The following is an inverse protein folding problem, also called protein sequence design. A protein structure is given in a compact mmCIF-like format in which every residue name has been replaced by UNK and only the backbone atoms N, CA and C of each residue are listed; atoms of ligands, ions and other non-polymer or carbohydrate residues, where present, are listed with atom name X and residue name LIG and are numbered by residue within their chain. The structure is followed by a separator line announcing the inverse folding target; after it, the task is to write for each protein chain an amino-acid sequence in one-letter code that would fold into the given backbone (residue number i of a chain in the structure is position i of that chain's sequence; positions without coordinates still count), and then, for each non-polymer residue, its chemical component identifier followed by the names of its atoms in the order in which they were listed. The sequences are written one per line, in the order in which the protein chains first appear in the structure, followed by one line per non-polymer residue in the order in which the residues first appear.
data_IF_085123513025
#
_entry.id   IF_085123513025
#
_cell.length_a   1.000
_cell.length_b   1.000
_cell.length_c   1.000
_cell.angle_alpha   90.00
_cell.angle_beta   90.00
_cell.angle_gamma   90.00
#
_symmetry.space_group_name_H-M   'P 1'
#
loop_
_entity.id
_entity.type
_entity.pdbx_description
1 polymer ?
#
# COMPACT_ATOMS: atom_id res chain seq x y z
N UNK A 1 3.78 3.91 -12.41
CA UNK A 1 4.39 5.15 -11.69
C UNK A 1 5.01 5.02 -10.71
N UNK A 2 6.02 5.68 -10.27
CA UNK A 2 6.84 5.58 -8.89
C UNK A 2 5.85 6.10 -7.59
N UNK A 3 6.09 5.17 -6.73
CA UNK A 3 5.29 5.75 -5.35
C UNK A 3 6.42 5.40 -4.25
N UNK A 4 6.27 6.19 -3.12
CA UNK A 4 6.69 5.79 -1.79
C UNK A 4 5.23 5.41 -1.25
N UNK A 5 6.33 4.02 -0.41
CA UNK A 5 5.01 3.48 0.54
C UNK A 5 5.63 3.39 1.60
N UNK A 6 4.91 4.23 3.15
CA UNK A 6 5.17 4.19 4.27
C UNK A 6 4.59 3.09 4.90
N UNK A 7 4.96 2.69 6.22
CA UNK A 7 4.30 1.37 6.37
C UNK A 7 4.38 2.16 8.16
N UNK A 8 3.17 1.49 8.97
CA UNK A 8 3.16 1.68 10.51
C UNK A 8 2.54 0.83 11.02
N UNK A 9 3.32 0.63 12.63
CA UNK A 9 2.97 0.14 13.27
C UNK A 9 3.76 -1.50 13.32
N UNK A 10 2.36 -2.44 13.06
CA UNK A 10 2.59 -3.88 12.99
C UNK A 10 3.42 -4.40 11.41
N UNK A 11 2.53 -3.18 10.40
CA UNK A 11 2.79 -3.81 9.07
C UNK A 11 4.37 -2.96 9.19
N UNK A 12 4.95 -2.02 9.63
CA UNK A 12 6.39 -2.08 9.59
C UNK A 12 7.55 -2.66 10.30
N UNK A 13 6.80 -3.69 11.46
CA UNK A 13 7.82 -4.71 12.14
C UNK A 13 7.51 -6.02 10.92
N UNK A 14 6.34 -5.84 10.32
CA UNK A 14 6.35 -7.25 9.60
C UNK A 14 7.19 -7.05 8.76
N UNK A 15 7.47 -6.48 7.55
CA UNK A 15 7.85 -5.86 6.67
C UNK A 15 9.58 -5.55 6.76
N UNK A 16 9.53 -5.02 8.03
CA UNK A 16 11.33 -4.67 8.47
C UNK A 16 11.76 -3.05 8.02
N UNK A 17 11.29 -2.58 7.62
CA UNK A 17 11.28 -1.03 7.18
C UNK A 17 9.67 -0.10 7.42
N UNK A 18 10.31 1.38 7.42
CA UNK A 18 9.31 1.93 7.59
C UNK A 18 9.11 2.74 6.26
N UNK A 19 9.28 2.67 4.96
CA UNK A 19 9.57 3.08 3.86
C UNK A 19 10.34 2.07 2.47
N UNK A 20 9.51 2.30 1.80
CA UNK A 20 10.13 1.83 -0.11
C UNK A 20 9.84 2.40 -0.92
N UNK A 21 10.61 2.36 -1.87
CA UNK A 21 10.05 3.17 -2.84
C UNK A 21 9.37 2.40 -4.18
N UNK A 22 8.16 2.26 -4.67
CA UNK A 22 7.99 0.85 -5.26
C UNK A 22 7.49 1.46 -7.08
N UNK A 23 7.62 0.82 -8.19
CA UNK A 23 7.11 0.77 -9.37
C UNK A 23 5.94 0.31 -9.93
N UNK A 24 4.88 1.42 -10.15
CA UNK A 24 3.66 0.51 -10.26
C UNK A 24 3.36 0.54 -11.72
N UNK A 25 2.78 -0.70 -12.27
CA UNK A 25 2.76 -0.62 -13.65
C UNK A 25 1.38 -0.23 -14.20
N UNK A 26 1.07 -0.08 -13.37
CA UNK A 26 -0.77 0.87 -13.12
C UNK A 26 -0.77 2.35 -13.55
N UNK A 27 -1.70 2.75 -14.53
CA UNK A 27 -1.16 4.46 -14.55
C UNK A 27 -2.17 5.67 -14.28
N UNK A 28 -3.14 4.98 -13.29
CA UNK A 28 -4.37 5.80 -12.20
C UNK A 28 -4.81 4.64 -11.04
N UNK A 29 -4.21 3.68 -10.68
CA UNK A 29 -5.00 2.44 -10.04
C UNK A 29 -5.95 3.46 -8.65
N UNK A 30 -6.91 3.08 -8.28
CA UNK A 30 -7.53 2.98 -7.16
C UNK A 30 -6.56 2.49 -5.93
N UNK A 31 -7.21 2.86 -4.94
CA UNK A 31 -6.27 2.30 -3.48
C UNK A 31 -6.70 0.92 -4.05
N UNK A 32 -7.71 0.38 -3.99
CA UNK A 32 -8.04 -0.95 -3.98
C UNK A 32 -7.09 -1.87 -4.50
N UNK A 33 -6.99 -1.36 -6.22
CA UNK A 33 -5.65 -1.95 -6.83
C UNK A 33 -4.75 -2.03 -6.60
N UNK A 34 -4.33 -0.81 -6.14
CA UNK A 34 -2.99 -0.68 -5.39
C UNK A 34 -2.98 -1.94 -4.27
N UNK A 35 -3.41 -1.82 -3.33
CA UNK A 35 -3.51 -2.98 -2.31
C UNK A 35 -3.50 -4.05 -2.95
N UNK A 36 -4.18 -4.86 -3.78
CA UNK A 36 -3.86 -5.97 -4.60
C UNK A 36 -3.11 -6.02 -5.19
N UNK A 37 -2.09 -5.02 -5.71
CA UNK A 37 -1.01 -5.21 -6.36
C UNK A 37 0.02 -5.21 -5.09
N UNK A 38 0.18 -4.54 -4.01
CA UNK A 38 1.27 -4.59 -2.77
C UNK A 38 0.99 -6.50 -2.43
N UNK A 39 -0.45 -6.97 -1.90
CA UNK A 39 -0.17 -8.13 -1.95
C UNK A 39 0.72 -9.05 -2.47
N UNK A 40 0.47 -8.97 -3.96
CA UNK A 40 0.59 -9.82 -5.10
C UNK A 40 2.37 -9.74 -5.14
N UNK A 41 2.84 -8.92 -4.64
CA UNK A 41 4.27 -8.54 -4.71
C UNK A 41 5.25 -8.91 -3.37
N UNK A 42 4.50 -8.25 -2.28
CA UNK A 42 4.73 -8.56 -0.79
C UNK A 42 3.85 -9.75 -0.47
N UNK A 43 4.13 -10.71 -0.26
CA UNK A 43 3.42 -12.48 0.16
C UNK A 43 3.00 -11.94 2.04
N UNK A 44 3.97 -11.51 2.54
CA UNK A 44 4.19 -11.20 4.00
C UNK A 44 2.91 -9.85 4.32
N UNK A 45 2.90 -9.24 3.40
CA UNK A 45 1.07 -7.93 3.27
C UNK A 45 0.08 -9.09 2.85
N UNK A 46 -0.10 -9.84 2.33
CA UNK A 46 -1.54 -10.98 1.72
C UNK A 46 -2.23 -10.90 2.86
N UNK A 47 -4.01 -10.57 2.35
CA UNK A 47 -4.64 -10.41 3.73
C UNK A 47 -4.78 -9.71 4.74
N UNK A 48 -3.89 -8.38 4.99
CA UNK A 48 -3.57 -7.89 6.10
C UNK A 48 -3.55 -6.19 5.78
N UNK A 49 -3.96 -6.19 4.40
CA UNK A 49 -4.33 -4.25 3.73
C UNK A 49 -5.26 -3.99 4.22
N UNK A 50 -6.65 -5.11 3.93
CA UNK A 50 -7.89 -5.22 4.01
C UNK A 50 -8.48 -4.63 5.67
N UNK A 51 -7.51 -4.81 6.44
CA UNK A 51 -8.50 -4.46 7.75
C UNK A 51 -7.44 -2.88 7.95
N UNK A 52 -6.37 -2.30 7.23
CA UNK A 52 -5.80 -1.19 8.01
C UNK A 52 -6.38 0.04 6.82
N UNK A 53 -6.03 1.52 7.14
CA UNK A 53 -6.64 2.10 6.58
C UNK A 53 -5.62 3.22 5.96
N UNK A 54 -5.92 3.30 4.51
CA UNK A 54 -4.95 3.76 3.64
C UNK A 54 -4.76 5.70 3.73
N UNK A 55 -3.76 6.11 3.81
CA UNK A 55 -4.11 7.65 3.36
C UNK A 55 -3.04 7.61 2.19
N UNK A 56 -3.55 8.38 1.21
CA UNK A 56 -2.81 9.32 -0.20
C UNK A 56 -2.31 10.62 -0.04
N UNK A 57 -0.83 11.04 -0.03
CA UNK A 57 -0.69 12.47 0.37
C UNK A 57 -1.25 13.04 2.00
N UNK A 58 -1.19 12.05 2.54
CA UNK A 58 -1.51 13.18 3.99
C UNK A 58 -3.05 12.78 4.24
N UNK A 59 -3.73 12.18 3.66
CA UNK A 59 -5.17 12.24 3.18
C UNK A 59 -6.07 10.89 3.40
N UNK A 60 -6.69 10.69 4.61
CA UNK A 60 -7.13 9.43 4.26
C UNK A 60 -8.37 8.81 3.36
N UNK A 61 -8.01 7.97 2.77
CA UNK A 61 -8.47 7.70 1.52
C UNK A 61 -9.83 6.44 1.53
N UNK A 62 -10.70 6.34 0.93
CA UNK A 62 -11.20 5.20 0.47
C UNK A 62 -10.86 4.26 -0.71
N UNK A 63 -11.44 2.83 -0.80
CA UNK A 63 -10.81 2.06 -1.48
C UNK A 63 -10.81 2.69 -3.08
N UNK A 64 -12.16 3.19 -3.46
CA UNK A 64 -12.57 4.08 -4.91
C UNK A 64 -12.05 5.00 -4.99
N UNK A 65 -10.84 5.67 -4.34
CA UNK A 65 -9.98 6.76 -4.62
C UNK A 65 -8.73 6.51 -5.71
N UNK A 66 -8.42 7.72 -6.36
CA UNK A 66 -7.63 7.19 -7.67
C UNK A 66 -6.20 8.74 -6.96
#
# INVERSE_FOLDING_TARGET
MKIELLYFAALKDLVGTASEHLEIELSKPSVSELCAELERRRPELAGRLGSVRVAVDESFADASDV
#
